data_IF_834686488291
#
_entry.id   IF_834686488291
#
_cell.length_a   1.000
_cell.length_b   1.000
_cell.length_c   1.000
_cell.angle_alpha   90.00
_cell.angle_beta   90.00
_cell.angle_gamma   90.00
#
_symmetry.space_group_name_H-M   'P 1'
#
loop_
_entity.id
_entity.type
_entity.pdbx_description
1 polymer ?
#
# COMPACT_ATOMS: atom_id res chain seq x y z
N UNK A 1 -15.92 -1.93 7.53
CA UNK A 1 -15.90 -0.75 7.52
C UNK A 1 -14.15 -0.65 7.08
N UNK A 2 -13.17 -2.07 7.09
CA UNK A 2 -11.87 -2.08 6.90
C UNK A 2 -12.01 -1.89 5.13
N UNK A 3 -13.04 -3.26 4.35
CA UNK A 3 -12.75 -2.77 2.62
C UNK A 3 -12.97 -1.54 2.04
N UNK A 4 -13.83 -0.58 2.86
CA UNK A 4 -13.66 0.75 1.86
C UNK A 4 -12.15 1.29 2.32
N UNK A 5 -11.37 1.31 3.19
CA UNK A 5 -9.70 1.72 3.41
C UNK A 5 -8.94 1.10 2.54
N UNK A 6 -9.33 -0.71 2.23
CA UNK A 6 -8.54 -1.49 1.34
C UNK A 6 -8.59 -0.58 -0.19
N UNK A 7 -9.59 -0.52 -0.32
CA UNK A 7 -10.04 0.17 -1.96
C UNK A 7 -9.55 1.38 -2.31
N UNK A 8 -9.21 2.46 -1.00
CA UNK A 8 -9.17 3.48 -1.29
C UNK A 8 -7.40 3.67 -1.30
N UNK A 9 -6.98 2.31 -1.32
CA UNK A 9 -5.05 2.31 -1.33
C UNK A 9 -5.31 1.25 -2.71
N UNK A 10 -5.30 0.36 -2.64
CA UNK A 10 -5.58 -0.25 -4.01
C UNK A 10 -5.85 0.25 -5.14
N UNK A 11 -6.41 1.57 -5.36
CA UNK A 11 -7.27 2.25 -6.53
C UNK A 11 -6.55 3.33 -6.96
N UNK A 12 -5.67 4.15 -6.49
CA UNK A 12 -4.71 4.73 -6.72
C UNK A 12 -3.41 4.23 -6.94
N UNK A 13 -3.33 3.33 -6.19
CA UNK A 13 -1.91 2.06 -6.55
C UNK A 13 -1.61 1.71 -7.47
N UNK A 14 -2.89 0.91 -8.09
CA UNK A 14 -3.13 0.62 -9.12
C UNK A 14 -2.87 1.52 -10.33
N UNK A 15 -3.09 2.55 -10.78
CA UNK A 15 -3.22 3.93 -11.51
C UNK A 15 -1.36 3.94 -12.05
N UNK A 16 -0.87 4.46 -10.56
CA UNK A 16 0.34 4.26 -10.48
C UNK A 16 0.88 3.67 -10.95
N UNK A 17 0.83 2.13 -10.87
CA UNK A 17 1.71 0.98 -10.94
C UNK A 17 1.44 0.99 -12.98
N UNK A 18 -0.07 1.95 -13.34
CA UNK A 18 0.36 1.33 -14.90
C UNK A 18 1.09 2.31 -15.62
N UNK A 19 1.02 3.53 -14.74
CA UNK A 19 1.77 4.78 -15.29
C UNK A 19 3.46 4.22 -15.40
N UNK A 20 3.66 3.96 -13.97
CA UNK A 20 5.44 3.06 -13.57
C UNK A 20 5.47 2.02 -14.93
N UNK A 21 4.83 1.12 -14.87
CA UNK A 21 4.76 0.20 -16.20
C UNK A 21 5.00 1.16 -17.28
N UNK A 22 4.13 1.54 -18.18
CA UNK A 22 4.26 2.93 -19.36
C UNK A 22 5.50 3.00 -19.30
N UNK A 23 6.04 4.04 -18.36
CA UNK A 23 7.33 4.42 -18.22
C UNK A 23 8.51 3.50 -18.67
N UNK A 24 8.44 2.63 -17.47
CA UNK A 24 9.59 1.93 -17.45
C UNK A 24 10.15 1.02 -18.85
N UNK A 25 8.86 0.22 -19.39
CA UNK A 25 8.76 -0.19 -20.67
C UNK A 25 9.06 0.45 -21.68
N UNK A 26 8.95 1.92 -21.76
CA UNK A 26 9.08 2.94 -22.73
C UNK A 26 10.88 2.87 -22.99
N UNK A 27 11.48 2.44 -21.69
CA UNK A 27 12.80 3.30 -21.63
C UNK A 27 13.86 1.44 -21.60
N UNK A 28 13.19 0.66 -21.29
CA UNK A 28 13.52 -0.51 -21.12
C UNK A 28 13.00 -1.39 -21.89
N UNK A 29 13.48 -2.04 -22.92
CA UNK A 29 13.38 -3.44 -24.04
C UNK A 29 12.79 -4.36 -22.87
N UNK A 30 11.59 -4.74 -22.99
CA UNK A 30 11.23 -6.60 -21.85
C UNK A 30 11.78 -7.71 -22.96
N UNK A 31 12.43 -7.53 -23.79
CA UNK A 31 13.17 -8.43 -24.40
C UNK A 31 14.71 -8.49 -24.29
N UNK A 32 15.55 -7.30 -23.52
CA UNK A 32 16.78 -7.43 -22.92
C UNK A 32 16.71 -7.83 -21.79
N UNK A 33 15.93 -8.10 -21.26
CA UNK A 33 15.61 -8.75 -19.98
C UNK A 33 16.59 -10.45 -19.88
N UNK A 34 17.86 -10.41 -19.40
CA UNK A 34 18.35 -11.89 -19.32
C UNK A 34 18.57 -11.72 -17.73
N UNK A 35 17.43 -12.95 -17.65
CA UNK A 35 17.95 -13.91 -16.36
C UNK A 35 18.39 -15.18 -15.95
N UNK A 36 19.66 -15.04 -15.25
CA UNK A 36 20.66 -15.81 -15.15
C UNK A 36 21.61 -16.35 -16.53
N UNK A 37 21.76 -15.24 -17.22
CA UNK A 37 22.56 -15.33 -18.37
C UNK A 37 21.90 -16.04 -19.66
N UNK A 38 20.56 -16.26 -19.66
CA UNK A 38 19.56 -17.12 -20.69
C UNK A 38 18.54 -15.53 -20.83
N UNK A 39 17.96 -15.61 -22.19
CA UNK A 39 17.37 -14.85 -22.49
C UNK A 39 15.80 -15.44 -21.80
N UNK A 40 15.30 -14.52 -21.00
CA UNK A 40 13.83 -14.97 -20.66
C UNK A 40 13.25 -15.59 -21.45
N UNK A 41 12.87 -17.57 -21.04
CA UNK A 41 11.49 -17.80 -22.12
C UNK A 41 10.37 -17.24 -21.67
N UNK A 42 9.79 -15.97 -20.88
CA UNK A 42 8.67 -15.67 -20.88
C UNK A 42 8.28 -14.74 -21.89
N UNK A 43 7.28 -15.01 -22.42
CA UNK A 43 6.79 -14.28 -23.09
C UNK A 43 6.11 -12.65 -23.17
N UNK A 44 7.09 -11.92 -23.88
CA UNK A 44 6.59 -10.13 -23.13
C UNK A 44 5.32 -10.01 -22.72
N UNK A 45 3.99 -10.48 -23.18
CA UNK A 45 3.14 -10.20 -22.18
C UNK A 45 3.13 -10.84 -20.63
N UNK A 46 3.39 -11.90 -20.83
CA UNK A 46 4.15 -12.50 -18.94
C UNK A 46 5.19 -11.55 -18.46
N UNK A 47 5.77 -10.78 -19.01
CA UNK A 47 6.81 -9.52 -18.52
C UNK A 47 5.89 -8.23 -18.19
N UNK A 48 5.37 -8.10 -19.26
CA UNK A 48 4.44 -7.04 -18.37
C UNK A 48 3.55 -7.08 -17.67
N UNK A 49 2.89 -8.12 -17.33
CA UNK A 49 2.12 -8.49 -16.45
C UNK A 49 2.47 -8.78 -14.94
N UNK A 50 3.76 -9.54 -14.97
CA UNK A 50 4.56 -9.62 -13.67
C UNK A 50 5.25 -8.58 -12.89
N UNK A 51 5.73 -7.68 -13.67
CA UNK A 51 6.36 -6.21 -13.47
C UNK A 51 4.89 -4.89 -13.09
N UNK A 52 3.79 -5.36 -13.83
CA UNK A 52 2.51 -4.75 -13.36
C UNK A 52 2.34 -4.49 -12.08
N UNK A 53 1.96 -6.09 -11.59
CA UNK A 53 2.20 -6.99 -10.27
C UNK A 53 2.89 -6.48 -9.42
N UNK A 54 3.93 -6.12 -9.90
CA UNK A 54 5.08 -5.92 -8.92
C UNK A 54 4.86 -4.16 -8.39
N UNK A 55 5.24 -3.58 -9.79
CA UNK A 55 4.56 -1.93 -9.67
C UNK A 55 3.57 -1.22 -8.59
N UNK A 56 2.09 -2.89 -8.34
CA UNK A 56 1.23 -2.70 -7.47
C UNK A 56 1.03 -2.60 -6.24
N UNK A 57 2.04 -4.00 -6.09
CA UNK A 57 2.42 -4.55 -4.51
C UNK A 57 3.28 -3.14 -4.43
N UNK A 58 3.69 -2.74 -4.18
CA UNK A 58 5.21 -1.98 -3.69
C UNK A 58 4.70 -0.97 -3.40
N UNK A 59 3.42 -0.13 -4.65
CA UNK A 59 2.41 0.77 -4.46
C UNK A 59 1.66 0.99 -3.22
N UNK A 60 0.80 -0.23 -2.91
CA UNK A 60 0.22 -0.84 -1.86
C UNK A 60 0.50 -0.64 -1.07
N UNK A 61 1.95 -1.21 -0.55
CA UNK A 61 2.25 -1.72 0.71
C UNK A 61 3.17 -0.31 0.98
N UNK A 62 3.60 0.63 0.19
CA UNK A 62 3.84 1.63 0.72
C UNK A 62 2.64 2.74 1.05
N UNK A 63 1.51 2.72 0.79
CA UNK A 63 0.51 3.53 0.67
C UNK A 63 -0.23 2.68 1.77
N UNK A 64 -0.02 1.09 2.30
CA UNK A 64 -0.46 1.14 3.47
C UNK A 64 0.19 1.48 4.98
N UNK A 65 1.84 1.36 4.71
CA UNK A 65 2.73 1.91 5.54
C UNK A 65 2.23 3.18 5.94
N UNK A 66 2.51 3.80 4.73
CA UNK A 66 1.64 5.74 5.49
C UNK A 66 0.43 5.53 5.93
N UNK A 67 -0.60 4.94 6.03
CA UNK A 67 -1.97 5.13 6.98
C UNK A 67 -1.76 4.53 8.06
N UNK A 68 -0.64 3.61 8.27
CA UNK A 68 -0.74 2.29 9.08
C UNK A 68 0.00 4.08 10.34
N UNK A 69 1.35 4.54 9.71
CA UNK A 69 1.81 5.87 10.29
C UNK A 69 1.07 6.90 10.39
N UNK A 70 0.19 6.90 9.75
CA UNK A 70 -1.31 7.83 10.02
C UNK A 70 -1.88 7.69 11.19
N UNK A 71 -2.18 6.71 11.28
CA UNK A 71 -2.97 6.07 12.51
C UNK A 71 -3.03 7.03 13.73
N UNK A 72 -3.85 7.78 14.41
CA UNK A 72 -3.61 8.61 15.70
C UNK A 72 -3.51 8.25 16.77
N UNK A 73 -2.69 8.23 17.75
CA UNK A 73 -2.72 7.41 19.47
C UNK A 73 -4.29 6.93 19.88
N UNK A 74 -5.24 8.19 19.53
CA UNK A 74 -6.55 7.95 19.92
C UNK A 74 -7.37 6.68 19.36
N UNK A 75 -7.01 6.27 18.56
CA UNK A 75 -7.63 5.50 17.85
C UNK A 75 -6.96 4.35 18.35
N UNK A 76 -5.96 3.77 17.88
CA UNK A 76 -5.01 2.89 18.30
C UNK A 76 -5.01 2.55 20.27
N UNK A 77 -5.16 3.28 20.87
CA UNK A 77 -4.90 4.01 22.36
C UNK A 77 -6.33 3.87 22.83
N UNK A 78 -7.37 3.68 22.24
CA UNK A 78 -8.98 4.10 22.28
C UNK A 78 -9.40 2.90 24.00
N UNK A 79 -9.81 3.92 24.96
CA UNK A 79 -10.10 3.13 26.02
C UNK A 79 -11.23 1.97 25.82
N UNK A 80 -11.43 0.86 26.27
CA UNK A 80 -12.56 0.58 25.43
C UNK A 80 -13.74 0.24 26.30
N UNK A 81 -13.72 0.80 27.54
CA UNK A 81 -14.67 0.67 28.36
C UNK A 81 -16.11 2.24 27.90
N UNK A 82 -17.11 1.31 28.19
CA UNK A 82 -18.22 2.77 28.41
C UNK A 82 -18.31 3.94 28.92
N UNK A 83 -18.34 5.10 28.47
CA UNK A 83 -18.73 6.31 29.19
C UNK A 83 -18.86 6.60 30.53
N UNK A 84 -20.03 5.80 31.03
CA UNK A 84 -20.46 5.72 32.48
C UNK A 84 -19.24 5.24 33.50
N UNK A 85 -18.15 3.92 32.66
CA UNK A 85 -17.76 3.23 33.67
C UNK A 85 -16.11 3.45 33.40
N UNK A 86 -16.06 4.67 32.84
CA UNK A 86 -14.47 5.20 32.57
C UNK A 86 -13.49 5.71 34.10
N UNK A 87 -13.00 5.08 34.51
CA UNK A 87 -11.85 5.42 35.12
C UNK A 87 -11.75 6.60 35.21
N UNK A 88 -11.22 7.24 36.02
CA UNK A 88 -10.99 9.08 35.97
C UNK A 88 -9.46 9.10 35.41
N UNK A 89 -8.69 8.37 35.30
CA UNK A 89 -7.21 7.95 34.58
C UNK A 89 -7.52 7.87 33.41
N UNK A 90 -8.03 7.52 32.93
CA UNK A 90 -8.63 7.56 31.10
C UNK A 90 -9.21 8.66 30.72
N UNK A 91 -10.08 9.47 32.06
CA UNK A 91 -10.73 11.13 31.75
C UNK A 91 -9.03 12.02 31.39
N UNK A 92 -8.27 11.55 32.38
CA UNK A 92 -6.97 12.91 32.63
C UNK A 92 -5.78 12.95 31.80
N UNK A 93 -6.20 11.56 30.66
CA UNK A 93 -5.31 11.82 29.55
C UNK A 93 -5.94 12.23 28.36
N UNK A 94 -7.26 12.82 28.15
CA UNK A 94 -7.68 13.62 27.37
C UNK A 94 -7.38 15.38 27.68
N UNK A 95 -6.20 15.68 27.72
CA UNK A 95 -6.22 17.49 27.44
C UNK A 95 -6.29 17.46 25.91
N UNK A 96 -7.84 17.57 25.83
CA UNK A 96 -7.81 18.29 24.63
C UNK A 96 -7.22 20.04 24.99
N UNK A 97 -6.17 20.30 24.61
CA UNK A 97 -5.77 21.60 23.99
C UNK A 97 -5.56 21.30 22.50
#
# INVERSE_FOLDING_TARGET
MTAHRWMWIAWPAFLVAAVLEMIVFAMIDPSDLHWFGSPLELSRPAVYTLAFFTFWVVAMVSSALTTLLSMSPFEVNRCPVPPDQRPQDCAKNGSCG
#
